data_IF_285151334798
#
_entry.id   IF_285151334798
#
_cell.length_a   1.000
_cell.length_b   1.000
_cell.length_c   1.000
_cell.angle_alpha   90.00
_cell.angle_beta   90.00
_cell.angle_gamma   90.00
#
_symmetry.space_group_name_H-M   'P 1'
#
loop_
_entity.id
_entity.type
_entity.pdbx_description
1 polymer ?
#
# COMPACT_ATOMS: atom_id res chain seq x y z
N UNK A 1 -3.11 69.80 33.36
CA UNK A 1 -2.69 68.39 34.39
C UNK A 1 -3.86 67.32 34.12
N UNK A 2 -3.53 66.08 34.30
CA UNK A 2 -2.11 65.19 34.44
C UNK A 2 -2.02 64.31 33.37
N UNK A 3 -0.77 64.10 32.72
CA UNK A 3 -0.53 63.09 32.08
C UNK A 3 -0.15 61.59 32.68
N UNK A 4 -0.55 60.84 31.83
CA UNK A 4 0.05 59.00 32.07
C UNK A 4 -0.58 58.45 30.68
N UNK A 5 0.20 57.99 29.87
CA UNK A 5 1.24 57.47 29.48
C UNK A 5 0.93 55.85 29.13
N UNK A 6 0.61 55.66 28.15
CA UNK A 6 0.65 54.19 27.41
C UNK A 6 1.96 53.11 27.41
N UNK A 7 2.04 52.15 28.15
CA UNK A 7 3.20 51.27 28.28
C UNK A 7 2.86 50.58 26.59
N UNK A 8 3.73 50.59 25.90
CA UNK A 8 4.13 49.28 25.04
C UNK A 8 4.83 48.40 26.02
N UNK A 9 4.71 47.04 25.46
CA UNK A 9 5.30 45.88 25.80
C UNK A 9 5.58 44.94 24.45
N UNK A 10 7.20 44.75 23.98
CA UNK A 10 7.71 44.41 23.54
C UNK A 10 7.53 43.21 23.52
N UNK A 11 6.92 42.11 23.00
CA UNK A 11 7.32 40.46 23.11
C UNK A 11 8.63 40.45 22.30
N UNK A 12 9.77 39.33 22.64
CA UNK A 12 10.42 39.07 22.18
C UNK A 12 10.23 37.50 21.92
N UNK A 13 10.51 36.84 20.86
CA UNK A 13 9.63 35.27 20.37
C UNK A 13 11.06 34.51 21.21
N UNK A 14 9.69 33.86 22.11
CA UNK A 14 10.53 32.57 22.92
C UNK A 14 10.87 31.56 21.69
N UNK A 15 11.87 31.18 21.33
CA UNK A 15 12.30 29.74 20.59
C UNK A 15 11.80 28.60 21.98
N UNK A 16 10.89 27.91 20.75
CA UNK A 16 10.72 26.69 21.52
C UNK A 16 11.80 25.33 20.70
N UNK A 17 12.41 25.07 22.09
CA UNK A 17 13.62 24.05 21.39
C UNK A 17 12.60 22.81 21.06
N UNK A 18 12.47 22.83 19.61
CA UNK A 18 11.86 21.21 19.47
C UNK A 18 13.24 20.32 20.19
N UNK A 19 12.64 19.30 21.31
CA UNK A 19 12.86 18.51 21.62
C UNK A 19 13.50 16.99 20.48
N UNK A 20 14.45 17.14 20.04
CA UNK A 20 15.35 16.10 19.13
C UNK A 20 14.89 14.78 19.99
N UNK A 21 14.13 14.16 19.84
CA UNK A 21 13.90 12.34 20.18
C UNK A 21 15.26 11.79 20.26
N UNK A 22 16.11 11.23 20.38
CA UNK A 22 16.72 10.41 19.84
C UNK A 22 16.57 9.10 19.13
N UNK A 23 17.15 8.96 18.47
CA UNK A 23 17.23 7.26 17.31
C UNK A 23 16.28 6.45 17.95
N UNK A 24 17.20 6.15 19.30
CA UNK A 24 16.84 4.44 19.89
C UNK A 24 15.35 4.74 20.51
N UNK A 25 15.61 5.87 21.24
CA UNK A 25 13.80 5.99 21.98
C UNK A 25 12.19 6.16 20.95
N UNK A 26 12.55 6.50 19.25
CA UNK A 26 11.26 6.48 18.34
C UNK A 26 11.60 5.02 17.94
N UNK A 27 12.80 4.17 17.84
CA UNK A 27 13.06 2.69 17.86
C UNK A 27 12.08 2.09 18.47
N UNK A 28 12.48 1.82 19.75
CA UNK A 28 11.53 1.64 21.04
C UNK A 28 10.26 1.42 21.15
N UNK A 29 9.86 2.57 20.80
CA UNK A 29 8.26 2.91 21.27
C UNK A 29 7.68 2.87 19.81
N UNK A 30 8.40 2.25 18.48
CA UNK A 30 7.53 1.83 17.25
C UNK A 30 7.53 0.29 17.38
N UNK A 31 8.20 -0.60 18.12
CA UNK A 31 8.14 -1.87 18.45
C UNK A 31 7.17 -2.21 19.61
N UNK A 32 7.00 -1.34 20.32
CA UNK A 32 6.05 -1.69 21.76
C UNK A 32 4.84 -2.29 21.00
N UNK A 33 4.19 -1.69 20.35
CA UNK A 33 2.88 -2.49 19.31
C UNK A 33 2.84 -3.83 19.94
N UNK A 34 4.28 -4.25 19.18
CA UNK A 34 4.45 -6.04 19.03
C UNK A 34 4.59 -6.35 20.49
N UNK A 35 5.48 -5.61 21.17
CA UNK A 35 5.69 -6.33 22.56
C UNK A 35 4.87 -6.28 23.09
N UNK A 36 3.82 -5.50 23.57
CA UNK A 36 2.19 -5.27 24.09
C UNK A 36 2.06 -6.28 23.54
N UNK A 37 1.75 -7.33 22.71
CA UNK A 37 0.70 -8.73 22.41
C UNK A 37 2.09 -9.52 22.03
N UNK A 38 3.17 -9.59 22.62
CA UNK A 38 3.84 -10.86 22.90
C UNK A 38 4.58 -11.50 21.97
N UNK A 39 4.56 -10.60 20.90
CA UNK A 39 4.86 -11.03 19.61
C UNK A 39 6.95 -11.08 19.36
N UNK A 40 7.58 -11.74 19.61
CA UNK A 40 8.97 -11.48 19.65
C UNK A 40 9.66 -10.87 18.16
N UNK A 41 10.83 -10.67 18.06
CA UNK A 41 11.69 -10.04 16.89
C UNK A 41 11.55 -11.24 15.99
N UNK A 42 12.19 -12.29 16.67
CA UNK A 42 11.98 -13.23 15.46
C UNK A 42 10.96 -14.11 14.83
N UNK A 43 9.38 -14.34 15.13
CA UNK A 43 8.54 -14.08 14.82
C UNK A 43 8.46 -12.76 13.73
N UNK A 44 8.62 -12.25 14.04
CA UNK A 44 8.07 -11.08 13.02
C UNK A 44 9.36 -10.83 11.78
N UNK A 45 10.68 -11.21 12.07
CA UNK A 45 11.30 -11.27 10.83
C UNK A 45 10.69 -12.50 9.97
N UNK A 46 10.65 -13.88 10.53
CA UNK A 46 10.16 -14.60 9.81
C UNK A 46 8.71 -14.21 9.39
N UNK A 47 7.77 -13.68 10.06
CA UNK A 47 6.53 -13.17 9.14
C UNK A 47 6.84 -12.12 7.96
N UNK A 48 7.47 -10.86 8.39
CA UNK A 48 8.16 -10.47 7.04
C UNK A 48 8.72 -10.98 5.71
N UNK A 49 8.55 -12.11 6.00
CA UNK A 49 9.80 -12.74 4.86
C UNK A 49 8.84 -13.52 4.40
N UNK A 50 8.12 -14.07 5.44
CA UNK A 50 6.71 -14.64 4.59
C UNK A 50 5.56 -13.78 3.87
N UNK A 51 5.34 -12.35 4.14
CA UNK A 51 4.96 -11.07 4.00
C UNK A 51 5.40 -11.21 2.06
N UNK A 52 7.02 -10.92 2.26
CA UNK A 52 7.57 -10.82 0.69
C UNK A 52 7.08 -12.07 0.12
N UNK A 53 7.48 -13.46 0.58
CA UNK A 53 7.10 -14.09 -0.67
C UNK A 53 5.74 -14.10 -0.97
N UNK A 54 4.58 -14.03 -0.17
CA UNK A 54 3.69 -14.14 -0.24
C UNK A 54 3.05 -13.03 -1.37
N UNK A 55 3.68 -11.63 -1.43
CA UNK A 55 3.32 -10.58 -2.12
C UNK A 55 3.96 -10.78 -3.46
N UNK A 56 5.40 -11.82 -3.70
CA UNK A 56 6.00 -11.44 -4.41
C UNK A 56 5.35 -12.92 -5.64
N UNK A 57 4.74 -14.01 -5.02
CA UNK A 57 4.04 -14.79 -5.74
C UNK A 57 2.97 -14.64 -6.22
N UNK A 58 2.05 -14.06 -4.93
CA UNK A 58 0.66 -14.51 -5.39
C UNK A 58 0.24 -12.94 -6.27
N UNK A 59 0.90 -11.58 -6.40
CA UNK A 59 0.68 -10.42 -6.71
C UNK A 59 1.77 -10.15 -8.11
N UNK A 60 3.10 -10.10 -7.51
CA UNK A 60 3.81 -9.56 -8.11
C UNK A 60 4.13 -10.16 -9.69
N UNK A 61 4.63 -11.90 -9.46
CA UNK A 61 4.82 -12.88 -10.68
C UNK A 61 3.44 -12.73 -10.89
N UNK A 62 2.69 -13.03 -10.93
CA UNK A 62 1.08 -13.04 -11.00
C UNK A 62 0.90 -12.07 -11.96
N UNK A 63 0.87 -10.91 -11.88
CA UNK A 63 0.86 -9.79 -12.53
C UNK A 63 1.57 -9.26 -14.37
N UNK A 64 3.19 -9.86 -13.81
CA UNK A 64 3.88 -10.17 -14.93
C UNK A 64 4.03 -10.96 -16.29
N UNK A 65 3.20 -12.30 -15.39
CA UNK A 65 3.12 -13.24 -16.53
C UNK A 65 1.50 -12.64 -16.95
N UNK A 66 0.57 -12.15 -16.28
CA UNK A 66 -0.48 -11.43 -17.01
C UNK A 66 -0.03 -10.30 -17.96
N UNK A 67 0.54 -9.44 -17.39
CA UNK A 67 1.38 -9.12 -18.63
C UNK A 67 2.10 -9.11 -19.72
N UNK A 68 2.51 -10.12 -19.93
CA UNK A 68 3.61 -10.93 -21.01
C UNK A 68 1.92 -11.33 -21.87
N UNK A 69 0.83 -11.88 -21.23
CA UNK A 69 0.21 -12.90 -21.10
C UNK A 69 -1.07 -12.02 -22.54
N UNK A 70 -1.26 -10.69 -21.46
CA UNK A 70 -2.16 -9.30 -22.34
C UNK A 70 -1.63 -9.10 -23.33
N UNK A 71 -0.24 -8.68 -23.64
CA UNK A 71 0.80 -7.98 -24.85
C UNK A 71 0.78 -9.06 -25.74
N UNK A 72 1.01 -10.49 -25.43
CA UNK A 72 1.27 -11.76 -26.86
C UNK A 72 -0.48 -11.27 -27.12
N UNK A 73 -1.32 -11.64 -26.67
CA UNK A 73 -2.92 -11.45 -27.08
C UNK A 73 -3.07 -10.41 -28.13
N UNK A 74 -2.73 -9.28 -27.57
CA UNK A 74 -3.05 -7.80 -28.34
C UNK A 74 -2.16 -8.29 -29.74
N UNK A 75 -0.79 -8.53 -29.73
CA UNK A 75 -0.34 -9.30 -30.81
C UNK A 75 -0.96 -10.08 -32.16
N UNK A 76 -1.19 -10.80 -30.96
CA UNK A 76 -2.06 -11.76 -32.20
C UNK A 76 -3.59 -11.57 -32.70
N UNK A 77 -3.84 -10.39 -32.04
CA UNK A 77 -5.29 -10.02 -32.45
C UNK A 77 -4.72 -8.60 -33.80
N UNK A 78 -3.71 -8.24 -33.76
CA UNK A 78 -3.05 -7.01 -34.63
C UNK A 78 -3.20 -6.11 -33.88
N UNK A 79 -3.39 -5.83 -32.61
CA UNK A 79 -3.37 -4.83 -31.89
C UNK A 79 -1.89 -4.13 -31.04
N UNK A 80 -0.74 -5.11 -31.80
CA UNK A 80 0.50 -5.33 -31.45
C UNK A 80 1.22 -3.45 -31.22
N UNK A 81 0.68 -2.54 -31.21
CA UNK A 81 0.56 -1.06 -31.04
C UNK A 81 0.28 -0.74 -29.50
N UNK A 82 -0.27 -1.82 -28.98
CA UNK A 82 -0.94 -1.57 -27.73
C UNK A 82 -0.62 -2.76 -26.54
N UNK A 83 0.70 -2.06 -25.88
CA UNK A 83 1.29 -2.92 -24.54
C UNK A 83 1.48 -2.27 -23.52
N UNK A 84 1.04 -3.19 -22.25
CA UNK A 84 1.29 -2.79 -20.99
C UNK A 84 2.56 -2.27 -20.86
N UNK A 85 2.28 -1.04 -20.62
CA UNK A 85 4.11 -0.47 -20.12
C UNK A 85 4.41 0.64 -21.35
N UNK A 86 3.69 0.28 -22.29
CA UNK A 86 4.34 1.37 -23.61
C UNK A 86 3.25 2.27 -24.31
N UNK A 87 2.12 2.16 -23.50
CA UNK A 87 0.93 2.95 -23.76
C UNK A 87 0.52 3.53 -22.53
N UNK A 88 0.05 4.90 -22.61
CA UNK A 88 -0.69 5.68 -21.46
C UNK A 88 -2.00 4.74 -21.22
N UNK A 89 -2.59 4.98 -19.55
CA UNK A 89 -3.50 4.53 -18.72
C UNK A 89 -4.99 4.56 -19.21
N UNK A 90 -4.89 5.82 -20.21
CA UNK A 90 -6.18 6.09 -20.86
C UNK A 90 -6.46 5.42 -22.26
N UNK A 91 -5.49 4.65 -22.87
CA UNK A 91 -5.96 3.97 -24.03
C UNK A 91 -6.14 2.88 -23.61
N UNK A 92 -5.09 2.18 -22.44
CA UNK A 92 -5.47 0.97 -22.03
C UNK A 92 -6.79 0.74 -21.91
N UNK A 93 -7.75 1.89 -21.16
CA UNK A 93 -8.79 2.02 -20.37
C UNK A 93 -9.52 1.82 -21.43
N UNK A 94 -9.89 2.90 -22.59
CA UNK A 94 -10.72 2.93 -23.86
C UNK A 94 -10.47 1.52 -24.37
N UNK A 95 -9.80 0.67 -24.64
CA UNK A 95 -8.90 -0.46 -24.90
C UNK A 95 -9.49 -1.86 -24.34
N UNK A 96 -9.87 -1.45 -23.01
CA UNK A 96 -10.41 -2.41 -22.11
C UNK A 96 -12.12 -2.41 -22.01
N UNK A 97 -12.67 -1.57 -22.89
CA UNK A 97 -14.17 -0.79 -22.79
C UNK A 97 -14.72 -1.45 -24.50
N UNK A 98 -13.59 -1.91 -25.31
CA UNK A 98 -14.13 -2.60 -26.64
C UNK A 98 -14.50 -3.94 -26.61
N UNK A 99 -15.74 -4.16 -26.62
CA UNK A 99 -16.85 -5.12 -26.79
C UNK A 99 -15.53 -6.77 -26.73
N UNK A 100 -14.91 -6.22 -28.98
CA UNK A 100 -14.37 -7.58 -28.67
C UNK A 100 -13.21 -7.83 -28.24
N UNK A 101 -12.43 -6.71 -27.87
CA UNK A 101 -11.15 -6.97 -26.85
C UNK A 101 -11.38 -7.69 -25.55
N UNK A 102 -12.59 -7.37 -25.16
CA UNK A 102 -12.83 -8.07 -24.00
C UNK A 102 -13.51 -10.04 -23.68
N UNK A 103 -13.84 -9.84 -25.28
CA UNK A 103 -14.30 -11.54 -25.72
C UNK A 103 -12.81 -12.33 -25.71
N UNK A 104 -11.41 -11.53 -26.57
CA UNK A 104 -10.32 -12.72 -26.05
C UNK A 104 -9.21 -12.04 -24.98
N UNK A 105 -9.55 -10.92 -24.33
CA UNK A 105 -8.46 -10.79 -22.79
C UNK A 105 -9.76 -9.98 -22.12
N UNK A 106 -10.05 -10.94 -21.93
CA UNK A 106 -11.21 -10.87 -20.44
C UNK A 106 -10.72 -10.27 -19.29
N UNK A 107 -9.07 -10.63 -19.10
CA UNK A 107 -8.88 -9.85 -17.56
C UNK A 107 -8.33 -8.52 -17.76
N UNK A 108 -8.43 -8.60 -18.92
CA UNK A 108 -8.02 -6.22 -19.16
C UNK A 108 -8.74 -5.48 -18.19
N UNK A 109 -9.80 -5.73 -18.01
CA UNK A 109 -10.37 -4.77 -17.33
C UNK A 109 -10.01 -4.83 -15.95
N UNK A 110 -9.62 -6.05 -15.66
CA UNK A 110 -9.25 -6.49 -13.97
C UNK A 110 -8.16 -5.56 -14.17
N UNK A 111 -6.94 -6.42 -14.50
CA UNK A 111 -6.36 -5.81 -14.77
C UNK A 111 -5.60 -3.99 -14.23
N UNK A 112 -6.40 -3.11 -14.87
CA UNK A 112 -6.55 -1.79 -15.28
C UNK A 112 -6.11 -1.39 -13.58
N UNK A 113 -6.95 -1.67 -12.92
CA UNK A 113 -6.90 -1.53 -11.23
C UNK A 113 -5.86 -1.28 -10.86
N UNK A 114 -4.85 -2.21 -11.44
CA UNK A 114 -3.68 -2.72 -11.14
C UNK A 114 -2.28 -1.58 -11.16
N UNK A 115 -2.77 -0.79 -11.99
CA UNK A 115 -2.13 0.16 -13.32
C UNK A 115 -1.98 1.43 -12.82
N UNK A 116 -2.96 1.94 -11.68
CA UNK A 116 -3.75 3.26 -11.61
C UNK A 116 -2.70 4.12 -10.61
N UNK A 117 -1.72 3.82 -9.92
CA UNK A 117 -1.16 4.70 -9.57
C UNK A 117 -0.19 5.83 -10.11
N UNK A 118 0.03 5.37 -11.41
CA UNK A 118 0.92 6.87 -11.87
C UNK A 118 0.59 6.83 -13.58
N UNK A 119 0.58 7.96 -14.01
CA UNK A 119 0.34 7.76 -15.40
C UNK A 119 1.82 7.05 -16.52
N UNK A 120 3.01 7.17 -15.63
CA UNK A 120 4.75 7.22 -16.34
C UNK A 120 4.24 5.40 -16.25
N UNK A 121 3.07 4.73 -17.37
CA UNK A 121 3.12 3.51 -17.01
C UNK A 121 4.52 2.34 -17.59
N UNK A 122 5.62 2.88 -18.45
CA UNK A 122 7.00 2.18 -18.71
C UNK A 122 7.43 1.83 -17.49
N UNK A 123 7.72 3.09 -16.06
CA UNK A 123 7.74 3.24 -15.28
C UNK A 123 7.29 2.05 -14.15
N UNK A 124 6.07 2.10 -14.08
CA UNK A 124 5.61 1.26 -13.18
C UNK A 124 5.68 -0.38 -13.83
N UNK A 125 5.19 -0.84 -15.29
CA UNK A 125 5.59 -1.77 -15.72
C UNK A 125 7.43 -2.20 -15.57
N UNK A 126 8.23 -1.57 -15.43
CA UNK A 126 9.65 -2.00 -15.17
C UNK A 126 9.61 -2.45 -13.91
N UNK A 127 9.20 -1.23 -13.01
CA UNK A 127 9.22 -1.77 -11.50
C UNK A 127 8.85 -2.83 -10.55
N UNK A 128 7.60 -3.25 -11.21
CA UNK A 128 6.82 -4.09 -10.90
C UNK A 128 7.54 -5.31 -11.43
N UNK A 129 8.27 -5.95 -12.73
CA UNK A 129 8.59 -6.78 -13.16
C UNK A 129 9.73 -7.16 -12.32
N UNK A 130 11.02 -5.52 -12.03
CA UNK A 130 12.28 -5.79 -10.93
C UNK A 130 12.04 -6.26 -9.70
N UNK A 131 10.63 -5.98 -8.89
CA UNK A 131 9.89 -6.40 -8.13
C UNK A 131 9.83 -7.93 -7.33
N UNK A 132 9.22 -7.92 -8.72
CA UNK A 132 8.98 -9.56 -9.17
C UNK A 132 10.47 -10.36 -9.28
N UNK A 133 11.63 -10.04 -9.42
CA UNK A 133 12.72 -10.81 -9.78
C UNK A 133 13.19 -11.45 -8.24
N UNK A 134 13.35 -12.61 -8.07
CA UNK A 134 14.13 -13.36 -6.79
C UNK A 134 13.03 -13.54 -5.57
N UNK A 135 11.82 -13.81 -6.33
CA UNK A 135 10.85 -14.44 -5.11
C UNK A 135 10.78 -13.60 -3.74
N UNK A 136 11.23 -12.51 -3.31
CA UNK A 136 11.48 -11.75 -2.01
C UNK A 136 11.57 -10.41 -2.35
N UNK A 137 11.79 -9.72 -3.56
CA UNK A 137 11.03 -8.58 -3.64
C UNK A 137 13.04 -7.73 -3.26
N UNK A 138 13.93 -8.51 -3.14
CA UNK A 138 15.78 -8.03 -3.44
C UNK A 138 15.84 -6.74 -3.81
N UNK A 139 14.92 -6.43 -4.40
CA UNK A 139 15.30 -4.43 -5.37
C UNK A 139 14.55 -3.73 -4.34
N UNK A 140 13.86 -4.08 -3.52
CA UNK A 140 12.80 -3.16 -2.53
C UNK A 140 13.25 -2.28 -2.35
N UNK A 141 13.07 -0.77 -2.40
CA UNK A 141 13.91 0.43 -1.98
C UNK A 141 12.58 1.13 -1.27
N UNK A 142 12.06 1.68 -0.13
CA UNK A 142 11.25 1.64 0.44
C UNK A 142 10.75 3.54 0.14
N UNK A 143 11.52 4.20 0.33
CA UNK A 143 11.14 5.68 0.18
C UNK A 143 11.89 5.62 -1.67
N UNK A 144 11.86 5.27 -2.29
CA UNK A 144 12.62 5.45 -3.41
C UNK A 144 12.05 4.38 -4.97
N UNK A 145 12.76 4.33 -6.21
CA UNK A 145 12.86 3.31 -6.82
C UNK A 145 13.97 3.33 -7.85
N UNK A 146 13.45 2.99 -8.84
CA UNK A 146 14.66 2.37 -9.30
C UNK A 146 15.12 3.41 -10.72
N UNK A 147 16.27 3.89 -11.46
CA UNK A 147 16.30 4.75 -13.07
C UNK A 147 15.29 4.23 -13.59
N UNK A 148 15.39 5.26 -14.39
CA UNK A 148 14.02 4.70 -15.70
C UNK A 148 14.31 5.87 -17.04
N UNK A 149 14.33 4.96 -18.18
CA UNK A 149 14.96 5.94 -19.37
C UNK A 149 16.33 7.13 -19.39
N UNK A 150 17.75 5.99 -18.37
CA UNK A 150 18.74 6.83 -17.96
C UNK A 150 18.50 7.97 -16.92
N UNK A 151 17.08 7.88 -16.52
CA UNK A 151 17.46 9.07 -15.26
C UNK A 151 17.24 8.49 -14.22
N UNK A 152 17.91 8.79 -12.95
CA UNK A 152 17.76 8.33 -11.64
C UNK A 152 16.04 8.70 -11.39
N UNK A 153 15.77 7.90 -10.17
CA UNK A 153 14.37 7.90 -9.49
C UNK A 153 14.48 9.24 -9.29
N UNK A 154 13.08 10.01 -9.52
CA UNK A 154 12.97 11.40 -8.93
C UNK A 154 11.43 11.53 -8.16
N UNK A 155 11.15 12.31 -7.24
CA UNK A 155 10.10 12.14 -6.40
C UNK A 155 8.78 12.65 -7.45
N UNK A 156 8.77 12.43 -8.68
CA UNK A 156 7.34 12.84 -9.44
C UNK A 156 6.86 11.42 -9.77
N UNK A 157 7.69 10.19 -9.44
CA UNK A 157 7.40 8.62 -9.57
C UNK A 157 7.02 8.33 -8.27
N UNK A 158 6.36 7.33 -8.17
CA UNK A 158 5.91 6.12 -6.71
C UNK A 158 6.86 5.84 -6.45
N UNK A 159 7.08 5.92 -5.16
CA UNK A 159 8.03 5.06 -4.60
C UNK A 159 7.42 3.56 -4.30
N UNK A 160 8.72 2.52 -4.29
CA UNK A 160 8.44 0.78 -4.29
C UNK A 160 7.56 0.73 -3.26
N UNK A 161 7.14 1.32 -1.66
CA UNK A 161 6.23 1.10 -0.73
C UNK A 161 4.89 1.94 -1.24
N UNK A 162 4.49 3.06 -2.41
CA UNK A 162 3.39 3.43 -3.00
C UNK A 162 2.90 2.58 -3.64
N UNK A 163 4.03 1.98 -4.25
CA UNK A 163 3.56 0.65 -5.41
C UNK A 163 3.01 -0.08 -4.70
N UNK A 164 3.46 -0.82 -3.66
CA UNK A 164 3.27 -2.19 -3.03
C UNK A 164 2.09 -1.94 -2.14
N UNK A 165 1.90 -1.13 -1.37
CA UNK A 165 0.58 -0.57 -0.71
C UNK A 165 -0.91 -0.75 -1.74
N UNK A 166 -0.11 0.01 -3.33
CA UNK A 166 -1.24 -0.08 -3.99
C UNK A 166 -1.54 -1.54 -4.97
N UNK A 167 -0.33 -2.18 -5.18
CA UNK A 167 -1.00 -3.68 -5.97
C UNK A 167 -1.23 -4.44 -4.50
N UNK A 168 -1.20 -4.18 -3.34
CA UNK A 168 -2.12 -5.11 -2.26
C UNK A 168 -3.29 -4.60 -2.25
N UNK A 169 -3.49 -3.41 -1.78
CA UNK A 169 -5.00 -2.87 -2.23
C UNK A 169 -6.04 -3.42 -3.06
N UNK A 170 -5.21 -3.17 -4.16
CA UNK A 170 -6.07 -3.44 -5.57
C UNK A 170 -6.55 -4.88 -5.64
N UNK A 171 -5.22 -5.76 -5.50
CA UNK A 171 -5.35 -7.07 -4.83
C UNK A 171 -6.66 -8.06 -4.40
N UNK A 172 -6.44 -6.96 -2.81
CA UNK A 172 -7.59 -7.57 -1.97
C UNK A 172 -9.12 -7.00 -2.57
N UNK A 173 -9.18 -5.76 -3.44
CA UNK A 173 -10.07 -5.21 -4.03
C UNK A 173 -10.76 -6.18 -4.93
N UNK A 174 -9.90 -7.67 -5.52
CA UNK A 174 -10.73 -7.97 -6.29
C UNK A 174 -10.87 -9.33 -5.59
N UNK A 175 -10.17 -9.62 -4.20
CA UNK A 175 -10.87 -11.09 -3.39
C UNK A 175 -11.98 -10.70 -2.47
N UNK A 176 -11.90 -9.41 -2.05
CA UNK A 176 -13.05 -9.56 -0.70
C UNK A 176 -14.43 -8.99 -1.65
N UNK A 177 -15.63 -9.60 -1.27
CA UNK A 177 -16.88 -9.30 -1.33
C UNK A 177 -16.98 -7.53 -1.13
N UNK A 178 -18.06 -6.77 -2.31
CA UNK A 178 -18.38 -5.66 -2.38
C UNK A 178 -19.78 -5.62 -1.31
N UNK A 179 -19.36 -4.95 -0.51
CA UNK A 179 -20.98 -4.35 0.39
C UNK A 179 -22.21 -4.43 -0.23
N UNK A 180 -23.23 -5.36 -0.09
CA UNK A 180 -24.51 -4.73 -1.12
C UNK A 180 -24.85 -3.32 -0.62
N UNK A 181 -24.41 -2.87 0.48
CA UNK A 181 -25.12 -1.57 1.09
C UNK A 181 -24.70 -0.45 0.35
N UNK A 182 -23.28 -0.35 -0.28
CA UNK A 182 -22.42 0.33 -0.91
C UNK A 182 -21.10 -0.22 -2.18
N UNK A 183 -22.03 -0.38 -2.90
CA UNK A 183 -21.43 -2.11 -4.49
C UNK A 183 -20.40 -0.77 -5.06
N UNK A 184 -20.39 0.77 -5.11
CA UNK A 184 -19.76 1.39 -6.24
C UNK A 184 -18.48 1.31 -5.00
N UNK A 185 -18.54 0.89 -3.73
CA UNK A 185 -17.26 1.11 -3.23
C UNK A 185 -16.31 0.00 -3.18
N UNK A 186 -14.89 0.42 -2.93
CA UNK A 186 -13.97 -0.65 -3.57
C UNK A 186 -13.89 -1.47 -2.15
N UNK A 187 -14.00 -2.84 -2.31
CA UNK A 187 -14.29 -3.74 -1.03
C UNK A 187 -12.89 -3.38 0.02
N UNK A 188 -11.51 -3.64 -0.28
CA UNK A 188 -10.40 -3.10 0.78
C UNK A 188 -10.31 -1.78 0.76
N UNK A 189 -9.82 -0.89 -0.53
CA UNK A 189 -9.53 0.43 -0.17
C UNK A 189 -10.30 1.44 0.00
N UNK A 190 -11.67 0.63 -0.33
CA UNK A 190 -11.91 1.82 0.57
C UNK A 190 -12.78 1.73 1.66
N UNK A 191 -12.76 0.49 2.62
CA UNK A 191 -13.42 0.38 3.93
C UNK A 191 -12.10 0.31 4.58
N UNK A 192 -10.82 -0.23 4.54
CA UNK A 192 -9.78 -0.83 5.20
C UNK A 192 -8.60 0.38 5.18
N UNK A 193 -8.53 1.02 3.82
CA UNK A 193 -7.38 2.06 3.72
C UNK A 193 -7.93 3.11 3.48
N UNK A 194 -7.06 4.20 4.20
CA UNK A 194 -7.09 5.43 4.39
C UNK A 194 -5.64 6.40 3.81
N UNK A 195 -5.76 7.25 2.13
CA UNK A 195 -4.82 7.76 1.89
C UNK A 195 -4.50 9.29 2.28
N UNK A 196 -2.69 9.37 2.59
CA UNK A 196 -2.73 10.62 3.10
C UNK A 196 -3.54 11.87 2.65
N UNK A 197 -4.10 11.85 1.62
CA UNK A 197 -5.35 13.25 1.58
C UNK A 197 -6.64 12.93 1.85
N UNK A 198 -7.03 11.74 2.43
CA UNK A 198 -8.30 11.17 2.88
C UNK A 198 -8.79 11.88 4.03
N UNK A 199 -9.92 12.25 4.37
CA UNK A 199 -10.62 12.80 5.60
C UNK A 199 -10.31 11.47 6.35
N UNK A 200 -9.93 11.51 7.62
CA UNK A 200 -9.80 10.44 8.86
C UNK A 200 -11.47 10.38 9.03
N UNK A 201 -11.88 8.98 8.89
CA UNK A 201 -13.52 8.77 9.30
C UNK A 201 -13.96 8.51 10.88
N UNK A 202 -14.89 8.86 11.77
CA UNK A 202 -15.04 8.86 12.71
C UNK A 202 -14.94 7.60 12.99
N UNK A 203 -13.44 7.53 14.27
CA UNK A 203 -13.65 6.39 14.64
C UNK A 203 -14.40 5.75 15.88
N UNK A 204 -14.65 4.67 15.72
CA UNK A 204 -15.45 3.50 16.60
C UNK A 204 -14.97 2.20 17.02
N UNK A 205 -15.61 1.59 17.65
CA UNK A 205 -14.96 0.51 18.23
C UNK A 205 -14.61 -0.27 17.45
N UNK A 206 -15.28 -0.49 16.32
CA UNK A 206 -15.08 -1.77 15.39
C UNK A 206 -14.03 -0.70 14.29
N UNK A 207 -13.43 0.48 14.48
CA UNK A 207 -13.09 0.65 13.45
C UNK A 207 -11.36 -0.27 13.24
N UNK A 208 -11.17 -0.20 11.87
CA UNK A 208 -9.81 -1.28 11.33
C UNK A 208 -9.23 -0.87 10.18
N UNK A 209 -8.33 0.26 10.07
CA UNK A 209 -7.70 0.89 9.10
C UNK A 209 -5.86 0.35 9.34
N UNK A 210 -5.50 0.38 8.28
CA UNK A 210 -4.62 1.11 7.08
C UNK A 210 -4.64 2.41 7.21
N UNK A 211 -3.55 3.28 7.76
CA UNK A 211 -3.99 4.88 7.32
C UNK A 211 -2.33 5.16 6.77
N UNK A 212 -2.24 5.94 5.42
CA UNK A 212 -1.12 6.53 4.93
C UNK A 212 -0.89 7.59 5.40
N UNK A 213 0.17 8.08 6.11
CA UNK A 213 -0.14 9.42 6.52
C UNK A 213 1.41 10.13 6.31
N UNK A 214 1.71 10.07 5.31
CA UNK A 214 3.02 10.71 4.74
C UNK A 214 3.19 10.11 3.00
N UNK A 215 3.28 10.63 2.12
CA UNK A 215 4.10 9.88 1.41
C UNK A 215 5.23 10.15 0.86
N UNK A 216 5.94 10.89 1.36
CA UNK A 216 7.45 11.19 1.31
C UNK A 216 8.11 11.67 2.52
N UNK A 217 8.84 10.78 3.27
CA UNK A 217 9.13 9.57 3.11
C UNK A 217 7.50 9.13 3.42
N UNK A 218 7.26 8.13 2.52
CA UNK A 218 6.17 6.77 2.96
C UNK A 218 6.25 6.54 4.59
N UNK A 219 5.04 6.75 4.81
CA UNK A 219 4.81 6.20 5.81
C UNK A 219 3.30 5.96 6.63
N UNK A 220 3.25 4.45 7.23
CA UNK A 220 1.85 3.81 7.43
C UNK A 220 1.53 3.51 8.91
N UNK A 221 0.48 3.87 9.35
CA UNK A 221 0.06 3.82 10.76
C UNK A 221 -1.29 2.19 10.58
N UNK A 222 -1.41 1.32 11.92
CA UNK A 222 -3.02 0.91 11.72
C UNK A 222 -3.82 1.71 13.02
N UNK A 223 -5.39 1.69 12.39
CA UNK A 223 -6.10 2.47 13.62
C UNK A 223 -6.62 1.01 13.81
N UNK A 224 -7.00 0.72 14.78
CA UNK A 224 -8.18 -0.54 15.81
C UNK A 224 -9.04 0.11 16.87
N UNK A 225 -9.72 0.11 16.42
CA UNK A 225 -11.13 1.00 17.65
C UNK A 225 -10.91 1.79 17.81
N UNK A 226 -10.14 3.25 18.18
CA UNK A 226 -10.39 4.56 18.71
C UNK A 226 -8.68 4.87 18.92
N UNK A 227 -7.90 3.61 19.18
CA UNK A 227 -6.40 3.44 19.11
C UNK A 227 -5.60 3.74 18.01
N UNK A 228 -4.70 4.77 17.94
CA UNK A 228 -3.75 4.49 16.46
C UNK A 228 -2.45 3.94 17.18
N UNK A 229 -1.85 2.94 16.26
CA UNK A 229 -0.52 2.07 16.56
C UNK A 229 0.06 2.95 15.33
N UNK A 230 1.27 3.09 16.27
CA UNK A 230 2.25 3.99 15.37
C UNK A 230 3.57 3.11 14.92
N UNK A 231 3.49 2.73 13.61
CA UNK A 231 4.45 1.68 13.34
C UNK A 231 6.11 2.36 13.23
N UNK A 232 7.06 0.98 13.58
CA UNK A 232 8.28 1.59 12.87
C UNK A 232 8.64 2.78 11.42
N UNK A 233 9.23 3.59 11.47
CA UNK A 233 9.66 4.49 10.84
C UNK A 233 10.34 3.57 9.65
N UNK A 234 10.40 3.83 8.10
CA UNK A 234 11.32 3.86 7.20
C UNK A 234 11.46 2.06 6.24
N UNK A 235 12.51 1.52 6.20
CA UNK A 235 12.27 0.17 4.95
C UNK A 235 11.25 -0.62 5.53
N UNK A 236 11.41 -0.83 7.22
CA UNK A 236 10.20 -1.95 7.34
C UNK A 236 8.65 -1.34 7.56
N UNK A 237 8.22 -0.29 7.96
CA UNK A 237 7.23 0.58 8.23
C UNK A 237 5.67 0.27 7.17
N UNK A 238 5.76 -0.70 6.08
CA UNK A 238 4.80 -0.58 5.28
C UNK A 238 4.49 -2.23 5.26
N UNK A 239 5.49 -2.75 5.65
CA UNK A 239 5.54 -4.55 5.93
C UNK A 239 4.88 -4.67 7.45
N UNK A 240 5.69 -3.79 7.94
CA UNK A 240 4.75 -4.07 9.50
C UNK A 240 3.47 -3.74 9.89
N UNK A 241 3.22 -2.34 8.99
CA UNK A 241 1.73 -1.72 8.87
C UNK A 241 0.32 -2.72 8.50
N UNK A 242 0.91 -3.71 7.92
CA UNK A 242 0.46 -5.32 7.06
C UNK A 242 0.01 -6.27 7.92
N UNK A 243 1.25 -6.53 8.57
CA UNK A 243 1.59 -7.61 9.35
C UNK A 243 0.89 -7.34 10.39
N UNK A 244 0.73 -5.30 10.88
CA UNK A 244 -0.23 -5.89 12.39
C UNK A 244 -1.67 -5.76 12.31
N UNK A 245 -1.75 -5.16 10.62
CA UNK A 245 -3.36 -5.21 10.73
C UNK A 245 -3.92 -6.93 10.28
N UNK A 246 -3.25 -7.68 9.48
CA UNK A 246 -3.13 -9.33 9.47
C UNK A 246 -3.60 -9.86 10.83
N UNK A 247 -2.19 -9.73 11.55
CA UNK A 247 -2.28 -10.28 12.92
C UNK A 247 -3.66 -9.85 14.02
N UNK A 248 -4.22 -8.60 13.81
CA UNK A 248 -5.77 -8.13 14.40
C UNK A 248 -6.89 -9.20 13.60
N UNK A 249 -6.75 -9.49 12.24
CA UNK A 249 -7.79 -9.93 11.52
C UNK A 249 -8.06 -11.36 12.16
N UNK A 250 -6.54 -11.58 12.13
CA UNK A 250 -6.44 -13.35 12.37
C UNK A 250 -7.08 -13.60 14.15
N UNK A 251 -6.61 -12.47 14.89
CA UNK A 251 -6.71 -12.73 16.26
C UNK A 251 -7.92 -12.42 16.88
N UNK A 252 -8.70 -11.07 16.33
CA UNK A 252 -9.85 -10.66 16.94
C UNK A 252 -11.22 -10.59 15.93
N UNK A 253 -10.70 -10.67 14.34
CA UNK A 253 -11.98 -11.31 13.45
C UNK A 253 -11.82 -12.57 13.19
N UNK A 254 -11.47 -13.72 14.12
CA UNK A 254 -11.43 -14.61 13.27
C UNK A 254 -10.56 -15.12 11.94
N UNK A 255 -9.88 -13.92 11.14
CA UNK A 255 -9.07 -14.31 10.12
C UNK A 255 -10.39 -13.87 9.15
N UNK A 256 -11.71 -13.50 9.05
CA UNK A 256 -12.14 -12.82 8.46
C UNK A 256 -11.91 -11.43 8.10
N UNK A 257 -12.48 -10.72 7.34
CA UNK A 257 -11.81 -9.24 7.06
C UNK A 257 -13.55 -9.65 5.19
N UNK A 258 -14.44 -8.37 6.83
CA UNK A 258 -15.81 -8.33 5.80
C UNK A 258 -16.41 -9.88 5.72
N UNK A 259 -16.80 -10.46 4.49
CA UNK A 259 -17.19 -11.64 4.45
C UNK A 259 -16.24 -12.81 4.01
N UNK A 260 -15.25 -12.69 3.58
CA UNK A 260 -14.18 -13.11 3.64
C UNK A 260 -12.97 -13.69 4.37
N UNK A 261 -13.06 -15.11 4.11
CA UNK A 261 -11.61 -15.93 5.25
C UNK A 261 -9.85 -15.47 4.52
N UNK A 262 -9.49 -14.88 5.25
CA UNK A 262 -8.31 -14.51 4.78
C UNK A 262 -6.98 -15.86 5.06
N UNK A 263 -7.16 -16.67 5.65
CA UNK A 263 -6.46 -18.52 6.18
C UNK A 263 -6.81 -19.19 4.36
N UNK A 264 -6.63 -20.50 4.39
CA UNK A 264 -6.74 -21.20 3.89
C UNK A 264 -7.71 -21.02 2.71
N UNK A 265 -9.16 -21.56 3.22
CA UNK A 265 -10.15 -21.33 2.95
C UNK A 265 -10.76 -20.02 1.65
N UNK A 266 -10.14 -19.36 1.56
CA UNK A 266 -10.10 -17.86 0.94
C UNK A 266 -9.02 -17.55 0.44
N UNK A 267 -8.69 -16.13 1.02
CA UNK A 267 -7.46 -15.42 0.14
C UNK A 267 -5.80 -16.16 0.56
N UNK A 268 -5.81 -17.24 1.46
CA UNK A 268 -4.88 -18.11 1.38
C UNK A 268 -3.49 -16.94 2.43
N UNK A 269 -3.91 -16.01 2.73
CA UNK A 269 -2.93 -14.91 3.24
C UNK A 269 -2.37 -15.27 5.23
N UNK A 270 -3.21 -16.09 6.05
CA UNK A 270 -2.69 -15.99 7.31
C UNK A 270 -1.91 -16.71 7.56
N UNK A 271 -1.30 -17.75 6.90
CA UNK A 271 0.17 -19.06 6.91
C UNK A 271 1.47 -17.69 7.15
N UNK A 272 1.06 -16.34 6.75
CA UNK A 272 2.03 -15.20 6.78
C UNK A 272 2.79 -15.08 7.96
N UNK A 273 1.53 -15.29 8.96
CA UNK A 273 1.64 -15.19 10.64
C UNK A 273 1.70 -16.16 11.60
N UNK A 274 2.06 -17.26 10.57
CA UNK A 274 2.09 -18.61 11.21
C UNK A 274 0.84 -19.60 11.87
N UNK A 275 -0.24 -19.16 11.64
CA UNK A 275 -1.67 -20.03 11.92
C UNK A 275 -2.27 -19.27 13.27
#
# INVERSE_FOLDING_TARGET
MYLSVIYTVTNSPKNKIEKKTSPINAQTSALAPWTKINVDIVALTQWNENLRKWISQTILERLVKEFDRINESFEKHGLADIKIGNVGLDRLRKTAQIAHVTQFIPSLPTLIPFLEITSNQEYLAKRIRELAKGGCMSEFKWNGGSSYNGKEWEESLPTDSAIMMHLLASYLDTQLMPLPSMPDMKPFSGFYYIKCKDKLPTLTPNSLFIQQVSEKPPHYRVIIGETVYEMVKGYSNLFHSILFFLYHVNKQEHGMLGRINLGRAGVNMLWIIGQ
#
